data_IF_835089160532
#
_entry.id   IF_835089160532
#
_cell.length_a   1.000
_cell.length_b   1.000
_cell.length_c   1.000
_cell.angle_alpha   90.00
_cell.angle_beta   90.00
_cell.angle_gamma   90.00
#
_symmetry.space_group_name_H-M   'P 1'
#
loop_
_entity.id
_entity.type
_entity.pdbx_description
1 polymer ?
#
# COMPACT_ATOMS: atom_id res chain seq x y z
N UNK A 1 -22.08 -16.67 12.42
CA UNK A 1 -21.61 -15.97 11.36
C UNK A 1 -20.46 -15.80 11.21
N UNK A 2 -20.11 -14.49 9.97
CA UNK A 2 -18.59 -14.87 9.99
C UNK A 2 -17.69 -13.52 10.07
N UNK A 3 -17.08 -13.18 10.59
CA UNK A 3 -16.12 -11.90 10.41
C UNK A 3 -15.10 -11.95 9.77
N UNK A 4 -15.44 -10.99 8.63
CA UNK A 4 -14.11 -10.89 7.87
C UNK A 4 -13.27 -9.12 8.62
N UNK A 5 -11.67 -9.44 8.51
CA UNK A 5 -11.09 -8.76 9.03
C UNK A 5 -10.05 -8.22 8.13
N UNK A 6 -10.21 -6.94 7.98
CA UNK A 6 -9.29 -6.54 7.19
C UNK A 6 -8.09 -5.49 7.61
N UNK A 7 -7.05 -6.52 7.19
CA UNK A 7 -5.24 -5.79 8.04
C UNK A 7 -4.95 -4.91 7.10
N UNK A 8 -5.09 -3.65 7.53
CA UNK A 8 -3.99 -2.63 6.41
C UNK A 8 -2.63 -2.18 7.02
N UNK A 9 -1.50 -2.08 6.49
CA UNK A 9 -0.44 -2.14 6.83
C UNK A 9 -0.11 -0.55 6.26
N UNK A 10 1.22 -0.02 6.52
CA UNK A 10 1.38 1.57 6.00
C UNK A 10 1.59 1.61 4.92
N UNK A 11 1.28 2.36 3.72
CA UNK A 11 1.25 2.52 2.84
C UNK A 11 0.16 1.47 1.94
N UNK A 12 -0.79 0.84 2.71
CA UNK A 12 -1.58 -0.08 2.10
C UNK A 12 -3.16 0.51 1.86
N UNK A 13 -4.15 0.76 1.08
CA UNK A 13 -5.19 0.93 1.08
C UNK A 13 -6.16 -0.38 1.86
N UNK A 14 -7.55 -0.55 2.51
CA UNK A 14 -8.43 -1.33 3.25
C UNK A 14 -8.32 -2.41 1.88
N UNK A 15 -8.39 -2.44 0.47
CA UNK A 15 -8.41 -3.25 -0.09
C UNK A 15 -7.22 -4.09 -0.76
N UNK A 16 -6.46 -3.49 -0.40
CA UNK A 16 -4.67 -4.31 -0.67
C UNK A 16 -4.41 -4.92 0.63
N UNK A 17 -4.81 -4.97 1.53
CA UNK A 17 -4.66 -5.45 2.71
C UNK A 17 -4.84 -6.97 2.77
N UNK A 18 -4.56 -7.64 4.24
CA UNK A 18 -4.48 -8.74 4.13
C UNK A 18 -6.00 -8.91 4.76
N UNK A 19 -6.93 -9.92 3.86
CA UNK A 19 -8.20 -10.24 4.17
C UNK A 19 -8.09 -11.60 5.29
N UNK A 20 -8.73 -11.71 6.45
CA UNK A 20 -8.68 -12.73 7.15
C UNK A 20 -10.05 -12.74 8.06
N UNK A 21 -10.74 -14.31 7.76
CA UNK A 21 -12.32 -14.66 8.20
C UNK A 21 -12.06 -14.72 9.25
N UNK A 22 -12.64 -15.00 10.34
CA UNK A 22 -13.33 -15.37 11.80
C UNK A 22 -13.83 -15.36 12.40
N UNK A 23 -14.01 -16.20 13.67
CA UNK A 23 -15.90 -16.00 14.03
C UNK A 23 -15.64 -15.41 15.25
N UNK A 24 -15.32 -14.24 15.32
CA UNK A 24 -14.95 -13.22 16.23
C UNK A 24 -16.00 -12.18 16.23
N UNK A 25 -17.19 -12.34 17.23
CA UNK A 25 -18.39 -12.31 17.56
C UNK A 25 -18.46 -10.86 18.32
N UNK A 26 -17.25 -10.69 19.12
CA UNK A 26 -17.20 -9.66 20.74
C UNK A 26 -16.36 -8.65 19.99
N UNK A 27 -16.93 -7.04 20.60
CA UNK A 27 -16.04 -6.31 20.40
C UNK A 27 -14.33 -6.25 21.17
N UNK A 28 -14.67 -6.94 22.63
CA UNK A 28 -13.43 -7.12 23.52
C UNK A 28 -12.41 -8.40 23.10
N UNK A 29 -12.96 -9.34 21.95
CA UNK A 29 -12.15 -10.06 21.36
C UNK A 29 -11.68 -9.68 20.02
N UNK A 30 -12.14 -9.12 19.62
CA UNK A 30 -11.72 -7.78 18.04
C UNK A 30 -10.44 -7.26 18.52
N UNK A 31 -10.73 -6.53 19.86
CA UNK A 31 -9.82 -5.53 20.39
C UNK A 31 -8.51 -6.63 20.84
N UNK A 32 -8.69 -7.68 21.25
CA UNK A 32 -7.23 -8.20 21.57
C UNK A 32 -6.74 -8.98 20.78
N UNK A 33 -7.30 -9.39 20.02
CA UNK A 33 -6.34 -9.57 18.40
C UNK A 33 -6.23 -9.17 17.49
N UNK A 34 -6.87 -7.63 17.85
CA UNK A 34 -6.24 -6.52 16.98
C UNK A 34 -4.49 -6.08 17.47
N UNK A 35 -4.50 -5.86 19.19
CA UNK A 35 -3.36 -5.62 19.93
C UNK A 35 -2.70 -6.56 19.56
N UNK A 36 -2.86 -7.58 19.47
CA UNK A 36 -1.86 -9.39 19.92
C UNK A 36 -1.24 -8.47 18.29
N UNK A 37 -1.79 -8.30 16.95
CA UNK A 37 -1.47 -8.74 15.58
C UNK A 37 -0.39 -6.94 15.31
N UNK A 38 -0.90 -6.05 16.03
CA UNK A 38 -0.30 -4.61 16.13
C UNK A 38 1.15 -4.66 17.20
N UNK A 39 1.14 -5.82 17.91
CA UNK A 39 2.54 -6.08 18.91
C UNK A 39 3.05 -7.10 17.73
N UNK A 40 2.66 -7.91 17.14
CA UNK A 40 3.58 -8.96 16.62
C UNK A 40 4.52 -7.79 15.36
N UNK A 41 3.44 -7.42 14.43
CA UNK A 41 3.34 -6.76 13.25
C UNK A 41 3.43 -5.07 13.12
N UNK A 42 4.46 -4.45 13.47
CA UNK A 42 4.54 -2.77 13.80
C UNK A 42 4.17 -1.99 12.72
N UNK A 43 4.36 -2.87 11.48
CA UNK A 43 3.57 -2.26 10.29
C UNK A 43 1.94 -2.18 9.74
N UNK A 44 1.50 -2.70 10.85
CA UNK A 44 0.24 -2.77 10.61
C UNK A 44 -0.26 -1.27 11.54
N UNK A 45 -1.39 -0.39 10.43
CA UNK A 45 -1.86 0.87 10.48
C UNK A 45 -3.16 0.61 11.09
N UNK A 46 -4.00 0.14 10.59
CA UNK A 46 -5.16 -0.36 10.79
C UNK A 46 -5.74 -1.54 10.30
N UNK A 47 -6.78 -2.20 11.63
CA UNK A 47 -7.67 -3.15 11.31
C UNK A 47 -9.13 -2.78 11.11
N UNK A 48 -9.79 -3.67 10.62
CA UNK A 48 -11.48 -3.34 10.72
C UNK A 48 -11.88 -4.62 10.27
N UNK A 49 -12.85 -4.62 11.27
CA UNK A 49 -13.49 -5.94 11.73
C UNK A 49 -15.03 -5.58 10.94
N UNK A 50 -15.67 -6.96 10.13
CA UNK A 50 -16.92 -6.65 9.69
C UNK A 50 -17.43 -7.65 9.82
N UNK A 51 -18.79 -7.41 10.34
CA UNK A 51 -20.22 -8.60 10.62
C UNK A 51 -20.21 -9.23 9.36
N UNK A 52 -20.70 -10.69 9.03
CA UNK A 52 -21.12 -11.34 7.48
C UNK A 52 -22.08 -11.61 7.92
N UNK A 53 -23.47 -11.18 7.82
CA UNK A 53 -25.06 -11.94 8.00
C UNK A 53 -25.18 -12.97 7.03
N UNK A 54 -25.96 -14.22 7.19
CA UNK A 54 -26.24 -14.80 5.78
C UNK A 54 -27.09 -13.91 5.27
N UNK A 55 -27.71 -13.05 4.93
CA UNK A 55 -28.57 -12.12 4.47
C UNK A 55 -27.48 -11.39 3.72
N UNK A 56 -26.26 -11.59 3.56
CA UNK A 56 -25.36 -10.51 2.97
C UNK A 56 -25.26 -8.77 3.41
N UNK A 57 -25.18 -8.80 4.80
CA UNK A 57 -24.91 -7.76 5.25
C UNK A 57 -24.11 -7.70 5.75
N UNK A 58 -23.13 -6.32 5.53
CA UNK A 58 -21.49 -6.62 5.91
C UNK A 58 -21.66 -5.09 6.89
N UNK A 59 -21.68 -5.38 8.11
CA UNK A 59 -21.42 -4.27 9.21
C UNK A 59 -20.39 -4.08 9.79
N UNK A 60 -19.44 -2.96 9.76
CA UNK A 60 -18.53 -2.94 10.34
C UNK A 60 -18.69 -2.27 12.10
N UNK A 61 -18.22 -3.59 12.86
CA UNK A 61 -18.51 -3.60 14.37
C UNK A 61 -17.09 -2.87 14.96
N UNK A 62 -16.03 -3.26 14.97
CA UNK A 62 -15.14 -2.70 15.36
C UNK A 62 -13.93 -2.13 13.93
N UNK A 63 -13.34 -1.13 14.63
CA UNK A 63 -12.13 -1.13 14.28
C UNK A 63 -10.64 -0.40 15.18
N UNK A 64 -9.26 -1.03 15.03
CA UNK A 64 -8.57 -0.81 15.56
C UNK A 64 -7.79 0.52 14.81
N UNK A 65 -6.86 0.80 15.30
CA UNK A 65 -5.70 1.92 14.62
C UNK A 65 -4.73 2.13 15.65
N UNK A 66 -3.58 1.64 14.76
CA UNK A 66 -2.53 1.30 16.05
C UNK A 66 -1.46 2.99 15.98
N UNK A 67 -1.71 3.63 16.82
CA UNK A 67 -0.73 4.92 16.66
C UNK A 67 0.54 4.76 16.63
N UNK A 68 1.25 3.74 17.22
CA UNK A 68 2.89 3.31 16.92
C UNK A 68 3.00 2.88 15.43
N UNK A 69 2.35 2.87 14.69
CA UNK A 69 2.51 2.25 13.32
C UNK A 69 4.14 2.44 12.58
N UNK A 70 4.98 1.84 12.29
CA UNK A 70 6.34 2.28 12.02
C UNK A 70 5.92 2.57 10.38
N UNK A 71 6.53 3.49 9.57
CA UNK A 71 5.84 3.52 8.17
C UNK A 71 7.22 2.60 7.59
N UNK A 72 6.30 1.38 7.23
CA UNK A 72 6.80 0.88 6.17
C UNK A 72 7.66 1.60 4.74
N UNK A 73 8.50 0.93 4.69
CA UNK A 73 8.72 1.54 2.91
C UNK A 73 7.34 1.53 1.98
N UNK A 74 7.04 2.90 1.50
CA UNK A 74 6.06 2.49 0.68
C UNK A 74 6.08 2.02 -0.63
N UNK A 75 5.97 0.56 -0.70
CA UNK A 75 5.41 0.13 -1.73
C UNK A 75 4.33 1.19 -2.39
N UNK A 76 5.07 1.52 -3.73
CA UNK A 76 3.83 2.96 -4.65
C UNK A 76 2.70 1.89 -5.21
N UNK A 77 1.70 2.61 -4.64
CA UNK A 77 0.09 2.03 -4.66
C UNK A 77 0.08 1.94 -5.64
N UNK A 78 -0.67 0.34 -6.61
CA UNK A 78 -0.63 0.14 -7.87
C UNK A 78 -1.52 1.26 -8.38
N UNK A 79 -1.12 1.79 -9.66
CA UNK A 79 -1.36 2.89 -9.89
C UNK A 79 -1.50 4.64 -9.79
N UNK A 80 -0.30 4.65 -8.50
CA UNK A 80 0.62 6.19 -8.42
C UNK A 80 1.55 5.66 -9.38
N UNK A 81 0.99 6.60 -10.50
CA UNK A 81 2.44 7.25 -11.48
C UNK A 81 3.09 7.55 -11.03
N UNK A 82 4.40 6.76 -11.36
CA UNK A 82 6.09 7.58 -10.45
C UNK A 82 5.61 9.35 -10.63
N UNK A 83 5.70 10.36 -9.83
CA UNK A 83 6.21 11.42 -9.95
C UNK A 83 7.88 11.46 -10.38
N UNK A 84 7.63 11.55 -11.90
CA UNK A 84 9.01 11.65 -12.22
C UNK A 84 9.70 13.26 -11.72
N UNK A 85 10.79 12.63 -10.94
CA UNK A 85 11.67 14.02 -10.47
C UNK A 85 11.85 14.70 -11.73
N UNK A 86 11.91 16.13 -11.90
CA UNK A 86 12.21 16.85 -13.16
C UNK A 86 13.62 16.69 -13.47
N UNK A 87 13.54 16.17 -14.60
CA UNK A 87 14.94 15.17 -14.81
C UNK A 87 15.56 17.23 -15.39
N UNK A 88 17.27 17.23 -14.87
CA UNK A 88 17.77 18.43 -15.06
C UNK A 88 17.57 18.77 -16.92
N UNK A 89 17.54 19.46 -17.87
CA UNK A 89 17.94 19.23 -19.35
C UNK A 89 19.14 19.39 -18.99
N UNK A 90 19.72 18.19 -19.79
CA UNK A 90 21.08 18.12 -20.36
C UNK A 90 21.62 18.84 -21.47
N UNK A 91 22.89 19.58 -21.83
CA UNK A 91 22.82 20.53 -22.44
C UNK A 91 22.91 18.99 -24.13
N UNK A 92 22.97 19.82 -24.95
CA UNK A 92 22.87 19.08 -26.14
C UNK A 92 24.31 18.33 -26.25
N UNK A 93 24.57 17.26 -27.13
CA UNK A 93 25.60 15.93 -26.98
C UNK A 93 26.14 17.09 -27.86
N UNK A 94 27.71 16.79 -27.94
CA UNK A 94 28.79 17.14 -29.01
C UNK A 94 28.61 16.47 -29.99
N UNK A 95 28.90 16.88 -31.29
CA UNK A 95 28.52 16.38 -32.52
C UNK A 95 29.66 14.97 -33.03
N UNK A 96 28.48 14.33 -32.82
CA UNK A 96 29.06 12.60 -32.92
C UNK A 96 30.15 11.81 -34.42
N UNK A 97 30.38 11.15 -34.43
CA UNK A 97 31.48 10.78 -35.07
C UNK A 97 31.07 10.91 -36.62
N UNK A 98 29.80 10.63 -36.96
CA UNK A 98 29.04 10.59 -37.85
C UNK A 98 29.13 12.65 -38.95
N UNK A 99 29.02 13.21 -37.88
CA UNK A 99 29.20 14.47 -38.45
C UNK A 99 30.46 14.96 -38.78
N UNK A 100 31.55 13.93 -38.29
CA UNK A 100 32.99 14.55 -38.52
C UNK A 100 33.32 13.58 -40.44
N UNK A 101 32.48 12.30 -40.14
CA UNK A 101 32.70 11.78 -41.35
C UNK A 101 31.82 12.66 -42.89
N UNK A 102 30.53 13.44 -42.65
CA UNK A 102 29.97 14.13 -43.62
C UNK A 102 31.01 15.20 -44.03
N UNK A 103 31.90 15.89 -43.06
CA UNK A 103 32.66 17.06 -43.14
C UNK A 103 34.09 16.06 -44.20
N UNK A 104 34.57 14.95 -44.04
CA UNK A 104 35.62 14.76 -44.86
C UNK A 104 34.97 14.25 -46.31
N UNK A 105 33.39 14.17 -46.37
CA UNK A 105 32.82 13.62 -47.68
C UNK A 105 32.32 14.56 -48.80
N UNK A 106 32.16 15.91 -47.90
CA UNK A 106 31.79 16.91 -48.99
C UNK A 106 30.55 16.92 -49.58
N UNK A 107 29.67 16.66 -49.04
CA UNK A 107 28.17 17.14 -49.31
C UNK A 107 27.47 17.70 -48.14
#
# INVERSE_FOLDING_TARGET
MSTEIYICKDGQELKQGKLVYSEIEDRESAEEDAKRRCQGDHTIKKIAYYKVAASGEFKMFYSYTNPNCKPAPRLAAPGAAPKRKPVPKKPPPPPGLLARLKKKIGL
#
